data_IF_122594654213
#
_entry.id   IF_122594654213
#
_cell.length_a   1.000
_cell.length_b   1.000
_cell.length_c   1.000
_cell.angle_alpha   90.00
_cell.angle_beta   90.00
_cell.angle_gamma   90.00
#
_symmetry.space_group_name_H-M   'P 1'
#
loop_
_entity.id
_entity.type
_entity.pdbx_description
1 polymer ?
#
# COMPACT_ATOMS: atom_id res chain seq x y z
N UNK A 1 29.59 -9.41 10.12
CA UNK A 1 28.37 -8.77 11.14
C UNK A 1 28.32 -8.06 10.98
N UNK A 2 27.11 -7.25 9.84
CA UNK A 2 26.39 -6.44 10.04
C UNK A 2 25.45 -6.36 10.67
N UNK A 3 24.90 -5.71 11.83
CA UNK A 3 23.74 -5.21 12.44
C UNK A 3 23.41 -4.11 11.67
N UNK A 4 22.32 -4.42 10.32
CA UNK A 4 20.99 -4.27 10.22
C UNK A 4 20.51 -3.27 11.05
N UNK A 5 20.22 -2.11 11.00
CA UNK A 5 19.55 -1.15 12.38
C UNK A 5 18.39 -1.62 11.99
N UNK A 6 17.53 -2.20 12.67
CA UNK A 6 16.25 -2.83 13.17
C UNK A 6 15.72 -1.27 13.70
N UNK A 7 16.46 -0.35 14.06
CA UNK A 7 15.95 0.69 15.23
C UNK A 7 15.13 1.62 14.16
N UNK A 8 15.78 1.57 13.17
CA UNK A 8 15.08 3.28 12.02
C UNK A 8 13.75 2.46 11.50
N UNK A 9 13.78 1.45 11.33
CA UNK A 9 12.17 1.06 10.66
C UNK A 9 11.25 1.18 11.26
N UNK A 10 11.33 0.93 12.59
CA UNK A 10 10.39 0.76 13.77
C UNK A 10 10.04 2.40 14.38
N UNK A 11 10.79 3.35 13.66
CA UNK A 11 10.14 4.56 13.89
C UNK A 11 9.11 4.85 13.15
N UNK A 12 9.11 5.09 11.89
CA UNK A 12 8.53 5.08 10.56
C UNK A 12 7.40 4.96 10.69
N UNK A 13 6.87 4.05 11.18
CA UNK A 13 4.96 3.94 11.17
C UNK A 13 4.64 4.22 12.58
N UNK A 14 5.61 4.82 13.33
CA UNK A 14 4.75 5.42 14.76
C UNK A 14 3.18 6.30 14.58
N UNK A 15 3.44 7.12 13.74
CA UNK A 15 2.63 8.10 13.75
C UNK A 15 1.35 7.55 12.68
N UNK A 16 1.54 6.93 11.74
CA UNK A 16 0.43 6.14 10.68
C UNK A 16 -0.48 5.11 11.75
N UNK A 17 0.16 4.34 12.60
CA UNK A 17 -0.40 3.62 13.14
C UNK A 17 -1.60 4.37 14.07
N UNK A 18 -1.23 5.56 14.58
CA UNK A 18 -2.12 6.34 15.44
C UNK A 18 -3.40 7.07 14.36
N UNK A 19 -3.08 7.18 13.27
CA UNK A 19 -4.29 7.59 12.16
C UNK A 19 -5.03 6.81 11.62
N UNK A 20 -4.04 5.36 11.31
CA UNK A 20 -4.82 4.19 10.36
C UNK A 20 -6.11 4.16 10.80
N UNK A 21 -7.56 4.80 11.74
CA UNK A 21 -8.40 4.21 11.70
C UNK A 21 -9.52 5.25 10.90
N UNK A 22 -8.43 6.25 10.69
CA UNK A 22 -9.18 7.55 10.01
C UNK A 22 -9.12 7.38 8.36
N UNK A 23 -8.53 6.61 7.90
CA UNK A 23 -7.65 6.24 6.50
C UNK A 23 -8.92 5.77 5.73
N UNK A 24 -9.37 5.90 4.53
CA UNK A 24 -10.27 5.52 4.20
C UNK A 24 -10.03 5.40 2.54
N UNK A 25 -10.78 4.26 1.65
CA UNK A 25 -10.04 4.35 0.07
C UNK A 25 -9.73 5.75 -0.25
N UNK A 26 -8.32 5.67 -1.30
CA UNK A 26 -7.73 4.44 -1.67
C UNK A 26 -6.86 4.13 -0.47
N UNK A 27 -6.59 5.00 0.21
CA UNK A 27 -5.58 3.90 1.17
C UNK A 27 -5.96 3.17 2.02
N UNK A 28 -6.82 2.57 2.33
CA UNK A 28 -7.20 1.12 3.10
C UNK A 28 -8.32 0.13 1.30
N UNK A 29 -8.35 -0.99 1.58
CA UNK A 29 -9.08 -1.27 0.68
C UNK A 29 -10.52 -1.56 1.07
N UNK A 30 -11.49 -1.26 -0.50
CA UNK A 30 -12.52 -0.94 -0.18
C UNK A 30 -13.34 -2.35 0.08
N UNK A 31 -14.50 -2.76 -0.01
CA UNK A 31 -15.07 -3.67 0.26
C UNK A 31 -14.91 -4.60 -0.97
N UNK A 32 -15.30 -3.82 -2.31
CA UNK A 32 -15.13 -4.70 -3.75
C UNK A 32 -13.76 -4.75 -3.79
N UNK A 33 -12.46 -4.30 -3.24
CA UNK A 33 -11.33 -4.62 -3.57
C UNK A 33 -10.82 -6.15 -2.38
N UNK A 34 -11.44 -6.16 -1.69
CA UNK A 34 -11.55 -7.27 -0.86
C UNK A 34 -12.08 -8.50 -0.99
N UNK A 35 -13.03 -8.17 -1.73
CA UNK A 35 -13.91 -9.61 -2.33
C UNK A 35 -13.06 -9.92 -3.69
N UNK A 36 -12.41 -8.98 -4.18
CA UNK A 36 -11.36 -9.10 -5.45
C UNK A 36 -9.99 -10.10 -4.85
N UNK A 37 -9.69 -9.86 -4.02
CA UNK A 37 -8.31 -10.68 -3.41
C UNK A 37 -9.05 -11.91 -3.45
N UNK A 38 -10.39 -12.36 -2.40
CA UNK A 38 -10.52 -13.29 -2.17
C UNK A 38 -11.20 -14.45 -3.40
N UNK A 39 -11.84 -13.65 -4.47
CA UNK A 39 -11.71 -14.39 -5.88
C UNK A 39 -10.95 -14.71 -6.64
N UNK A 40 -9.46 -14.06 -6.35
CA UNK A 40 -8.40 -14.04 -7.17
C UNK A 40 -7.55 -14.93 -6.35
N UNK A 41 -7.29 -14.80 -5.56
CA UNK A 41 -6.18 -15.41 -4.88
C UNK A 41 -6.53 -16.11 -3.55
N UNK A 42 -7.22 -15.40 -2.59
CA UNK A 42 -7.49 -15.93 -0.97
C UNK A 42 -8.88 -16.33 -0.79
N UNK A 43 -9.22 -17.16 -1.23
CA UNK A 43 -10.54 -17.82 -1.04
C UNK A 43 -10.64 -18.84 0.33
N UNK A 44 -11.35 -19.07 0.72
CA UNK A 44 -11.78 -19.69 2.20
C UNK A 44 -11.37 -21.02 1.97
N UNK A 45 -10.42 -21.53 1.18
CA UNK A 45 -10.08 -23.23 1.37
C UNK A 45 -8.42 -22.85 1.32
N UNK A 46 -7.40 -21.30 1.27
CA UNK A 46 -6.34 -21.16 0.89
C UNK A 46 -5.97 -20.67 2.25
N UNK A 47 -4.29 -21.11 2.37
CA UNK A 47 -3.34 -20.82 3.31
C UNK A 47 -2.78 -19.49 2.78
N UNK A 48 -2.65 -18.36 3.45
CA UNK A 48 -2.74 -17.03 3.22
C UNK A 48 -1.64 -16.45 4.00
N UNK A 49 -0.49 -15.81 3.14
CA UNK A 49 0.48 -14.87 3.73
C UNK A 49 -0.06 -13.73 3.13
N UNK A 50 -0.44 -12.52 4.14
CA UNK A 50 0.02 -11.47 4.08
C UNK A 50 0.71 -10.26 4.36
N UNK A 51 1.13 -10.03 3.49
CA UNK A 51 2.52 -8.97 3.59
C UNK A 51 2.11 -7.55 4.35
N UNK A 52 2.39 -7.05 5.79
CA UNK A 52 1.78 -5.70 6.48
C UNK A 52 0.53 -6.64 7.41
N UNK A 53 0.07 -5.57 7.90
CA UNK A 53 -1.16 -6.05 9.03
C UNK A 53 -2.53 -5.91 8.35
N UNK A 54 -3.31 -5.10 7.23
CA UNK A 54 -4.75 -4.67 6.78
C UNK A 54 -5.22 -5.47 7.48
N UNK A 55 -6.39 -4.39 8.10
CA UNK A 55 -7.18 -5.91 9.14
C UNK A 55 -8.39 -5.93 8.34
N UNK A 56 -8.90 -5.07 6.91
CA UNK A 56 -9.73 -6.03 6.45
C UNK A 56 -9.83 -7.13 5.52
N UNK A 57 -8.42 -7.36 5.27
CA UNK A 57 -8.04 -8.82 4.69
C UNK A 57 -7.27 -9.94 5.71
N UNK A 58 -7.43 -9.31 6.77
CA UNK A 58 -7.29 -10.40 8.13
C UNK A 58 -8.54 -11.53 7.64
N UNK A 59 -9.65 -11.79 7.13
CA UNK A 59 -10.59 -12.93 7.12
C UNK A 59 -10.10 -13.03 5.65
N UNK A 60 -9.72 -12.84 5.12
CA UNK A 60 -9.25 -14.08 3.98
C UNK A 60 -8.73 -15.18 4.25
N UNK A 61 -8.79 -16.32 3.22
CA UNK A 61 -8.33 -17.78 3.43
C UNK A 61 -9.15 -18.60 4.83
N UNK A 62 -8.60 -19.93 4.66
CA UNK A 62 -8.91 -20.82 5.29
C UNK A 62 -7.64 -20.04 6.91
N UNK A 63 -6.84 -20.18 6.51
CA UNK A 63 -5.53 -20.00 7.10
C UNK A 63 -4.63 -18.61 6.92
N UNK A 64 -4.25 -17.44 7.64
CA UNK A 64 -3.67 -16.56 7.18
C UNK A 64 -2.65 -16.05 8.37
N UNK A 65 -2.18 -15.89 8.14
CA UNK A 65 -0.19 -15.66 8.77
C UNK A 65 0.20 -14.14 7.81
N UNK A 66 -0.51 -13.00 9.07
CA UNK A 66 0.05 -12.07 8.54
C UNK A 66 1.71 -11.50 8.73
N UNK A 67 2.29 -10.63 7.98
CA UNK A 67 3.89 -10.24 8.99
C UNK A 67 4.60 -9.06 8.49
N UNK A 68 4.95 -8.30 9.41
CA UNK A 68 5.46 -6.62 9.11
C UNK A 68 6.55 -6.87 10.04
N UNK A 69 7.05 -5.50 9.68
CA UNK A 69 8.22 -5.47 10.21
C UNK A 69 8.50 -4.28 11.43
N UNK A 70 7.41 -3.59 11.68
CA UNK A 70 6.94 -2.70 12.60
C UNK A 70 6.20 -3.29 14.14
N UNK A 71 6.97 -3.38 15.35
CA UNK A 71 6.27 -3.91 16.13
C UNK A 71 4.39 -2.89 16.52
N UNK A 72 4.84 -1.74 16.39
CA UNK A 72 3.62 -0.92 16.49
C UNK A 72 3.17 -0.82 15.42
N UNK A 73 2.82 -1.23 14.44
CA UNK A 73 1.90 -1.72 13.25
C UNK A 73 0.96 -3.08 13.48
N UNK A 74 1.79 -4.15 13.90
CA UNK A 74 1.10 -5.36 14.76
C UNK A 74 0.79 -5.15 16.20
N UNK A 75 1.04 -4.09 17.27
CA UNK A 75 0.53 -3.82 17.91
C UNK A 75 -1.16 -3.14 17.99
N UNK A 76 -1.09 -2.08 17.15
CA UNK A 76 -2.26 -0.99 17.30
C UNK A 76 -3.05 -0.97 15.71
N UNK A 77 -2.40 -2.27 14.60
CA UNK A 77 -3.42 -1.93 13.28
C UNK A 77 -3.76 -3.67 13.07
N UNK A 78 -3.34 -4.33 13.32
CA UNK A 78 -3.40 -6.06 13.32
C UNK A 78 -5.07 -6.21 14.59
N UNK A 79 -6.05 -6.84 14.03
CA UNK A 79 -6.85 -7.06 14.92
C UNK A 79 -7.13 -8.01 16.01
N UNK A 80 -5.99 -8.19 16.24
CA UNK A 80 -5.77 -9.34 17.32
C UNK A 80 -5.13 -11.12 16.49
N UNK A 81 -4.75 -11.86 17.36
CA UNK A 81 -4.77 -12.87 16.90
C UNK A 81 -5.97 -14.05 17.18
N UNK A 82 -6.16 -14.52 16.48
CA UNK A 82 -7.62 -15.31 16.64
C UNK A 82 -7.35 -16.92 16.24
N UNK A 83 -7.94 -18.00 16.07
CA UNK A 83 -8.06 -19.44 15.13
C UNK A 83 -7.55 -18.90 13.98
N UNK A 84 -6.87 -19.69 13.85
CA UNK A 84 -6.26 -19.76 11.57
C UNK A 84 -5.77 -18.14 11.50
N UNK A 85 -5.54 -17.21 12.55
CA UNK A 85 -5.33 -16.08 12.40
C UNK A 85 -4.57 -15.46 13.35
N UNK A 86 -3.24 -15.09 12.51
CA UNK A 86 -1.79 -14.65 13.44
C UNK A 86 -1.42 -13.58 12.47
N UNK A 87 -0.18 -12.84 13.09
CA UNK A 87 0.54 -11.76 12.55
C UNK A 87 2.08 -12.26 13.78
N UNK A 88 3.11 -11.86 12.82
CA UNK A 88 4.66 -12.31 13.38
C UNK A 88 5.21 -10.90 12.88
N UNK A 89 6.28 -10.29 13.73
CA UNK A 89 7.48 -9.50 13.56
C UNK A 89 8.53 -10.50 12.56
N UNK A 90 8.67 -9.80 11.11
CA UNK A 90 9.49 -10.38 10.47
C UNK A 90 9.92 -9.33 9.31
N UNK A 91 11.03 -9.73 8.43
CA UNK A 91 11.29 -8.78 7.02
C UNK A 91 10.42 -9.57 5.54
N UNK A 92 10.06 -8.63 5.00
CA UNK A 92 9.58 -9.58 3.83
C UNK A 92 10.97 -10.11 2.75
N UNK A 93 11.96 -9.62 2.92
CA UNK A 93 12.83 -9.57 1.70
C UNK A 93 13.78 -11.08 2.26
N UNK A 94 13.20 -11.56 3.94
CA UNK A 94 13.91 -12.68 4.44
C UNK A 94 12.65 -13.51 4.83
N UNK A 95 11.70 -13.96 4.64
CA UNK A 95 10.41 -14.65 5.20
C UNK A 95 10.60 -15.84 5.92
N UNK A 96 10.17 -16.01 6.94
CA UNK A 96 10.78 -17.26 8.26
C UNK A 96 9.35 -18.55 8.02
N UNK A 97 9.59 -18.87 6.42
CA UNK A 97 8.77 -19.92 6.08
C UNK A 97 9.51 -20.71 4.86
N UNK A 98 9.23 -21.86 4.80
CA UNK A 98 9.65 -23.00 3.95
C UNK A 98 8.75 -22.64 2.70
N UNK A 99 9.81 -23.15 1.43
CA UNK A 99 9.41 -23.03 0.68
C UNK A 99 8.07 -24.19 -0.19
N UNK A 100 7.44 -22.80 -0.97
CA UNK A 100 6.30 -23.78 -0.65
C UNK A 100 4.49 -23.98 -0.03
N UNK A 101 5.16 -22.58 1.35
CA UNK A 101 4.31 -22.58 2.44
C UNK A 101 3.04 -22.57 2.47
N UNK A 102 2.48 -21.82 1.41
CA UNK A 102 1.35 -20.85 1.02
C UNK A 102 0.95 -21.15 -0.62
N UNK A 103 -0.79 -21.24 -0.20
CA UNK A 103 -1.54 -20.81 -1.66
C UNK A 103 -2.03 -19.98 -2.24
N UNK A 104 -1.98 -18.97 -1.30
CA UNK A 104 -1.17 -17.61 -1.74
C UNK A 104 -0.29 -16.51 -0.65
N UNK A 105 0.00 -15.42 -1.67
CA UNK A 105 0.52 -14.62 -0.82
C UNK A 105 -0.41 -12.78 -1.40
N UNK A 106 -0.76 -12.48 -0.70
CA UNK A 106 -1.62 -11.16 -0.66
C UNK A 106 -0.65 -9.89 0.04
N UNK A 107 -1.02 -8.42 -0.49
CA UNK A 107 -0.73 -7.62 -0.30
C UNK A 107 -1.35 -6.38 -0.46
N UNK A 108 -1.40 -5.06 0.53
CA UNK A 108 -2.24 -3.95 0.20
C UNK A 108 -0.94 -2.66 0.11
N UNK A 109 -0.51 -2.72 -1.23
CA UNK A 109 0.05 -1.02 -0.94
C UNK A 109 1.81 -1.81 -0.50
N UNK A 110 1.86 -2.93 -0.21
CA UNK A 110 3.22 -3.46 0.47
C UNK A 110 4.13 -3.37 -0.87
N UNK A 111 4.40 -3.35 -1.77
CA UNK A 111 5.49 -2.87 -3.05
C UNK A 111 5.62 -1.36 -3.15
N UNK A 112 4.13 -0.71 -2.79
CA UNK A 112 4.65 0.77 -2.81
C UNK A 112 5.65 1.18 -1.85
N UNK A 113 5.30 0.61 -0.26
CA UNK A 113 5.65 0.79 1.44
C UNK A 113 7.20 -0.10 1.38
N UNK A 114 7.49 -0.93 0.48
CA UNK A 114 8.99 -1.47 0.10
C UNK A 114 9.70 -0.85 -1.26
N UNK A 115 10.08 0.03 -0.94
CA UNK A 115 10.08 0.49 -2.96
C UNK A 115 12.10 0.30 -3.36
N UNK A 116 12.46 -0.05 -2.21
CA UNK A 116 13.83 -0.35 -2.38
C UNK A 116 14.24 -1.62 -2.55
N UNK A 117 13.57 -2.37 -2.21
CA UNK A 117 13.32 -4.30 -2.17
C UNK A 117 12.76 -4.98 -2.92
N UNK A 118 11.89 -4.15 -3.91
CA UNK A 118 10.33 -4.97 -4.71
C UNK A 118 10.93 -5.91 -4.99
N UNK A 119 11.97 -6.51 -5.57
CA UNK A 119 13.01 -7.58 -6.37
C UNK A 119 13.27 -8.74 -5.40
N UNK A 120 13.58 -8.27 -4.02
CA UNK A 120 13.78 -9.56 -3.42
C UNK A 120 12.40 -9.98 -2.70
N UNK A 121 11.49 -9.22 -2.34
CA UNK A 121 9.86 -9.37 -1.94
C UNK A 121 9.72 -10.24 -3.24
N UNK A 122 9.54 -9.61 -4.16
CA UNK A 122 8.99 -10.77 -5.20
C UNK A 122 9.46 -11.90 -5.44
N UNK A 123 10.98 -12.20 -5.01
CA UNK A 123 11.62 -13.10 -5.13
C UNK A 123 11.22 -14.45 -3.96
N UNK A 124 11.12 -13.53 -2.82
CA UNK A 124 10.76 -14.26 -1.09
C UNK A 124 9.62 -14.85 -1.29
N UNK A 125 8.05 -14.13 -1.60
CA UNK A 125 6.84 -14.28 -1.86
C UNK A 125 6.38 -15.67 -3.31
N UNK A 126 7.79 -15.66 -4.32
CA UNK A 126 7.61 -16.55 -5.32
C UNK A 126 8.10 -17.80 -4.41
N UNK A 127 9.09 -17.59 -3.60
CA UNK A 127 9.54 -19.29 -2.60
C UNK A 127 8.64 -19.48 -1.99
N UNK A 128 7.96 -19.03 -1.32
CA UNK A 128 7.23 -19.34 0.25
C UNK A 128 5.40 -19.67 -1.18
N UNK A 129 5.10 -19.12 -2.17
CA UNK A 129 4.27 -19.82 -2.56
C UNK A 129 4.27 -21.25 -2.96
N UNK A 130 3.18 -22.38 -2.80
CA UNK A 130 3.07 -23.82 -3.74
C UNK A 130 3.38 -23.42 -5.21
N UNK A 131 3.65 -24.75 -6.16
CA UNK A 131 3.69 -24.75 -7.16
C UNK A 131 1.85 -24.36 -7.63
N UNK A 132 1.70 -23.32 -8.38
CA UNK A 132 0.27 -23.10 -8.97
C UNK A 132 -0.28 -22.07 -7.69
N UNK A 133 0.10 -21.80 -6.85
CA UNK A 133 -0.05 -20.63 -5.96
C UNK A 133 -0.02 -19.45 -6.59
N UNK A 134 -1.11 -18.48 -5.65
CA UNK A 134 -1.60 -17.42 -6.80
C UNK A 134 -0.55 -15.88 -5.54
N UNK A 135 -0.07 -15.15 -5.73
CA UNK A 135 0.45 -13.61 -5.62
C UNK A 135 -0.72 -12.56 -5.87
N UNK A 136 -1.62 -11.90 -5.40
CA UNK A 136 -2.28 -10.84 -5.72
C UNK A 136 -1.67 -9.37 -4.60
N UNK A 137 -1.36 -8.40 -5.50
CA UNK A 137 -0.88 -7.17 -5.02
C UNK A 137 -1.76 -6.34 -5.76
N UNK A 138 -2.63 -5.11 -4.18
CA UNK A 138 -3.31 -3.85 -4.94
C UNK A 138 -1.50 -3.23 -4.91
N UNK A 139 -2.17 -2.11 -5.91
CA UNK A 139 -0.78 -1.39 -6.05
C UNK A 139 -1.37 0.05 -5.80
N UNK A 140 -0.68 1.15 -5.41
CA UNK A 140 -0.48 2.38 -6.36
C UNK A 140 0.08 2.84 -7.28
N UNK A 141 -0.58 3.03 -8.78
CA UNK A 141 0.39 3.59 -9.40
C UNK A 141 -0.16 5.16 -10.44
N UNK A 142 1.09 5.53 -10.80
CA UNK A 142 1.06 6.48 -11.37
C UNK A 142 0.84 6.76 -12.68
N UNK A 143 -0.36 7.80 -13.43
CA UNK A 143 -0.70 7.83 -14.42
C UNK A 143 0.24 7.40 -15.31
N UNK A 144 0.38 6.86 -16.65
CA UNK A 144 1.69 6.97 -17.78
C UNK A 144 1.81 8.48 -18.23
N UNK A 145 1.04 9.18 -18.00
CA UNK A 145 0.84 10.93 -18.59
C UNK A 145 0.64 11.63 -16.69
N UNK A 146 2.03 11.93 -16.52
CA UNK A 146 2.20 12.56 -14.61
C UNK A 146 0.76 13.71 -15.04
N UNK A 147 0.12 14.09 -13.90
CA UNK A 147 -0.39 15.64 -13.60
C UNK A 147 0.74 16.68 -12.88
N UNK A 148 0.58 17.81 -13.29
CA UNK A 148 1.13 18.57 -12.15
C UNK A 148 0.57 18.96 -10.87
N UNK A 149 1.06 19.43 -10.23
CA UNK A 149 0.87 20.03 -8.64
C UNK A 149 -0.08 21.12 -8.93
N UNK A 150 0.04 22.06 -10.24
CA UNK A 150 -0.82 23.24 -10.30
C UNK A 150 -1.70 23.08 -10.91
N UNK A 151 -2.05 21.93 -12.01
CA UNK A 151 -3.04 20.93 -12.25
C UNK A 151 -4.24 20.12 -11.39
N UNK A 152 -3.70 19.62 -10.02
CA UNK A 152 -4.23 18.81 -9.34
C UNK A 152 -4.88 20.47 -8.16
N UNK A 153 -4.36 21.13 -7.90
CA UNK A 153 -4.81 22.27 -6.96
C UNK A 153 -5.96 22.84 -7.32
N UNK A 154 -5.75 23.40 -8.89
CA UNK A 154 -6.87 23.63 -9.72
C UNK A 154 -7.90 22.84 -9.90
N UNK A 155 -7.86 21.64 -10.50
CA UNK A 155 -9.18 20.57 -10.25
C UNK A 155 -10.19 20.29 -8.64
N UNK A 156 -8.95 20.37 -7.87
CA UNK A 156 -9.58 20.48 -6.59
C UNK A 156 -10.44 21.81 -5.88
N UNK A 157 -9.72 22.67 -6.57
CA UNK A 157 -11.00 23.98 -6.05
C UNK A 157 -11.82 24.18 -7.20
N UNK A 158 -11.63 23.59 -8.32
CA UNK A 158 -13.04 23.33 -9.30
C UNK A 158 -14.37 22.57 -9.28
N UNK A 159 -13.91 21.69 -7.66
CA UNK A 159 -14.80 20.63 -7.56
C UNK A 159 -14.77 19.10 -7.66
N UNK A 160 -13.44 19.02 -8.09
CA UNK A 160 -13.18 17.56 -7.85
C UNK A 160 -13.76 16.51 -6.57
N UNK A 161 -14.57 15.50 -7.36
CA UNK A 161 -15.17 14.92 -6.72
C UNK A 161 -14.24 13.90 -5.90
N UNK A 162 -13.10 13.71 -5.31
CA UNK A 162 -12.33 13.17 -4.25
C UNK A 162 -12.42 13.17 -3.11
N UNK A 163 -11.65 12.24 -2.47
CA UNK A 163 -11.54 12.47 -0.70
C UNK A 163 -10.17 13.31 -0.76
N UNK A 164 -9.75 13.48 0.58
CA UNK A 164 -8.31 13.78 0.92
C UNK A 164 -7.11 12.49 0.75
N UNK A 165 -7.56 11.33 0.73
CA UNK A 165 -6.36 10.35 1.06
C UNK A 165 -6.06 10.12 -0.41
N UNK A 166 -7.40 10.13 -1.45
CA UNK A 166 -7.34 10.28 -2.65
C UNK A 166 -6.42 11.69 -3.35
N UNK A 167 -6.15 12.77 -3.04
CA UNK A 167 -6.01 13.53 -3.05
C UNK A 167 -4.32 13.32 -2.67
N UNK A 168 -3.93 12.79 -1.27
CA UNK A 168 -2.37 12.58 -1.03
C UNK A 168 -1.84 12.24 -2.16
N UNK A 169 -2.18 11.16 -3.12
CA UNK A 169 -1.94 9.67 -3.66
C UNK A 169 -1.66 11.07 -4.79
N UNK A 170 -2.60 11.51 -5.30
CA UNK A 170 -2.12 12.08 -6.70
C UNK A 170 -1.12 13.25 -6.62
N UNK A 171 -0.94 14.10 -5.17
CA UNK A 171 0.37 14.81 -4.42
C UNK A 171 1.45 13.71 -4.85
N UNK A 172 1.18 12.69 -4.27
CA UNK A 172 2.32 11.94 -4.09
C UNK A 172 3.08 11.28 -5.70
N UNK A 173 1.94 10.97 -6.88
CA UNK A 173 2.85 10.42 -7.76
C UNK A 173 2.68 11.47 -8.22
N UNK A 174 2.28 12.61 -8.55
CA UNK A 174 3.18 14.19 -9.38
C UNK A 174 4.82 14.54 -8.65
N UNK A 175 4.97 14.17 -7.78
CA UNK A 175 5.89 14.56 -6.83
C UNK A 175 6.89 13.59 -7.52
N UNK A 176 6.57 11.66 -7.44
CA UNK A 176 7.44 10.96 -7.61
C UNK A 176 7.99 11.13 -9.14
N UNK A 177 6.95 11.24 -10.16
CA UNK A 177 6.90 11.48 -11.60
C UNK A 177 8.44 12.52 -12.17
N UNK A 178 8.46 13.82 -11.17
CA UNK A 178 10.21 14.16 -11.09
C UNK A 178 11.35 13.41 -10.07
N UNK A 179 10.94 12.29 -9.42
CA UNK A 179 11.98 11.39 -8.50
C UNK A 179 12.60 10.46 -9.19
N UNK A 180 13.36 10.56 -8.63
CA UNK A 180 14.80 9.29 -8.88
C UNK A 180 13.69 7.99 -8.61
N UNK A 181 13.60 6.84 -9.82
CA UNK A 181 12.64 5.59 -9.58
C UNK A 181 12.05 5.35 -9.20
N UNK A 182 11.18 6.99 -9.26
CA UNK A 182 9.75 7.23 -8.55
C UNK A 182 9.95 7.15 -7.55
N UNK A 183 10.59 7.19 -6.47
CA UNK A 183 10.36 6.68 -4.85
C UNK A 183 10.28 8.20 -4.37
N UNK A 184 9.46 8.23 -3.47
CA UNK A 184 9.46 9.85 -3.00
C UNK A 184 9.14 9.84 -1.21
N UNK A 185 10.14 10.10 -0.58
CA UNK A 185 10.29 10.38 1.12
C UNK A 185 9.09 11.15 1.29
N UNK A 186 8.34 10.18 2.17
CA UNK A 186 6.40 10.78 2.84
C UNK A 186 6.83 12.14 3.42
N UNK A 187 8.07 12.94 3.81
CA UNK A 187 7.69 14.71 4.48
C UNK A 187 8.26 15.30 2.71
N UNK A 188 8.29 14.84 1.43
CA UNK A 188 7.87 15.72 0.28
C UNK A 188 6.40 15.54 -0.07
N UNK A 189 6.01 14.88 0.02
CA UNK A 189 4.52 14.66 -0.03
C UNK A 189 3.94 15.34 0.78
N UNK A 190 4.36 15.66 2.15
CA UNK A 190 3.86 16.58 2.98
C UNK A 190 4.01 18.12 2.78
N UNK A 191 5.43 18.14 2.44
CA UNK A 191 5.53 19.78 1.72
C UNK A 191 5.07 19.94 0.50
N UNK A 192 4.70 19.12 -0.59
CA UNK A 192 4.43 19.47 -2.01
C UNK A 192 2.48 19.81 -1.12
N UNK A 193 1.86 19.05 -0.65
CA UNK A 193 0.45 19.75 -0.05
C UNK A 193 0.71 21.01 0.41
N UNK A 194 1.37 21.05 1.18
CA UNK A 194 1.31 22.39 2.30
C UNK A 194 1.95 23.31 1.17
N UNK A 195 2.80 23.40 0.43
CA UNK A 195 2.82 24.55 -0.32
C UNK A 195 1.22 25.01 -1.34
N UNK A 196 0.88 23.77 -1.52
CA UNK A 196 -0.55 23.92 -2.96
C UNK A 196 -1.44 24.52 -1.85
N UNK A 197 -1.92 24.06 -0.24
CA UNK A 197 -2.58 23.99 0.36
C UNK A 197 -2.12 25.24 1.68
N UNK A 198 -1.47 25.95 1.93
CA UNK A 198 -1.17 26.85 3.09
C UNK A 198 -1.90 26.72 3.82
N UNK A 199 -3.06 27.25 3.23
CA UNK A 199 -4.13 27.46 4.53
C UNK A 199 -5.21 26.09 4.81
N UNK A 200 -5.01 25.24 5.07
CA UNK A 200 -5.64 24.02 5.65
C UNK A 200 -7.66 23.92 6.07
N UNK A 201 -7.47 25.55 6.45
CA UNK A 201 -9.13 25.05 6.75
C UNK A 201 -9.97 25.73 5.74
N UNK A 202 -8.97 26.71 4.78
CA UNK A 202 -9.77 27.05 3.37
C UNK A 202 -9.84 26.07 2.52
N UNK A 203 -9.16 24.83 2.81
CA UNK A 203 -9.11 23.50 1.63
C UNK A 203 -10.69 23.08 2.47
N UNK A 204 -10.91 23.10 3.86
CA UNK A 204 -11.83 22.15 4.60
C UNK A 204 -13.12 22.70 3.81
N UNK A 205 -13.27 24.28 3.58
CA UNK A 205 -14.09 25.13 3.71
C UNK A 205 -14.91 24.75 2.42
N UNK A 206 -13.63 24.63 1.22
CA UNK A 206 -13.80 25.10 -0.16
C UNK A 206 -14.29 22.85 -0.54
N UNK A 207 -13.98 22.17 -0.11
CA UNK A 207 -14.00 20.49 0.21
C UNK A 207 -15.18 19.94 0.49
N UNK A 208 -15.43 21.02 1.98
CA UNK A 208 -16.27 19.96 2.74
C UNK A 208 -15.25 19.02 3.82
N UNK A 209 -13.97 18.58 3.34
CA UNK A 209 -13.91 17.90 4.00
C UNK A 209 -12.92 17.80 5.71
N UNK A 210 -13.41 16.58 6.29
CA UNK A 210 -13.25 16.89 8.21
C UNK A 210 -11.90 17.16 8.10
N UNK A 211 -11.73 18.25 9.02
CA UNK A 211 -10.44 19.17 9.20
C UNK A 211 -9.34 17.88 10.08
N UNK A 212 -10.08 17.08 10.83
CA UNK A 212 -9.11 16.10 11.23
C UNK A 212 -8.61 14.97 10.24
N UNK A 213 -9.57 14.66 9.39
CA UNK A 213 -8.85 14.22 8.04
C UNK A 213 -8.08 14.70 7.17
N UNK A 214 -8.02 16.10 6.93
CA UNK A 214 -6.55 17.18 6.91
C UNK A 214 -5.22 16.19 7.34
N UNK A 215 -5.53 16.53 8.86
CA UNK A 215 -4.39 16.52 9.90
C UNK A 215 -4.13 15.18 9.80
N UNK A 216 -4.33 13.94 9.24
CA UNK A 216 -3.40 12.61 8.53
C UNK A 216 -2.25 12.71 8.34
N UNK A 217 -2.42 13.76 7.62
CA UNK A 217 -1.02 14.04 6.79
C UNK A 217 -0.09 14.32 7.97
N UNK A 218 -0.42 15.29 8.76
CA UNK A 218 0.85 15.35 9.68
C UNK A 218 1.90 13.75 10.43
N UNK A 219 1.53 12.78 10.44
CA UNK A 219 1.86 11.66 10.41
C UNK A 219 3.13 11.75 10.11
N UNK A 220 3.20 12.43 8.71
CA UNK A 220 4.50 12.64 7.52
C UNK A 220 5.52 13.23 8.22
N UNK A 221 5.21 14.48 9.41
CA UNK A 221 5.91 15.01 10.19
C UNK A 221 7.56 14.26 10.82
N UNK A 222 8.48 14.34 10.36
CA UNK A 222 9.71 13.15 11.21
C UNK A 222 9.57 11.82 10.67
N UNK A 223 8.57 11.68 9.12
CA UNK A 223 8.73 10.43 8.80
C UNK A 223 9.64 10.09 8.12
N UNK A 224 10.47 8.78 8.35
CA UNK A 224 12.02 8.64 7.23
C UNK A 224 11.48 7.83 5.91
N UNK A 225 10.44 7.29 6.19
CA UNK A 225 10.15 6.06 5.31
C UNK A 225 9.86 7.01 3.72
N UNK A 226 10.31 6.06 2.39
CA UNK A 226 9.77 6.46 1.51
C UNK A 226 8.84 5.73 0.35
N UNK A 227 7.38 5.78 -0.21
CA UNK A 227 6.88 5.11 -0.82
C UNK A 227 7.45 5.64 -2.19
N UNK A 228 6.99 4.09 -3.07
CA UNK A 228 7.00 3.98 -4.49
C UNK A 228 5.69 4.15 -5.20
N UNK A 229 5.61 4.86 -6.47
CA UNK A 229 4.98 5.06 -7.14
C UNK A 229 4.92 5.02 -8.60
N UNK A 230 5.56 3.57 -9.38
CA UNK A 230 5.78 3.30 -10.28
C UNK A 230 4.11 3.40 -11.43
N UNK A 231 4.13 3.10 -13.00
CA UNK A 231 3.19 3.32 -13.59
C UNK A 231 3.21 1.84 -13.76
N UNK A 232 1.52 1.28 -14.23
CA UNK A 232 1.06 -0.33 -14.00
C UNK A 232 1.73 -0.70 -15.00
N UNK A 233 2.60 -0.20 -16.15
CA UNK A 233 3.37 -0.89 -17.64
C UNK A 233 4.44 -0.98 -16.53
N UNK A 234 5.04 -0.73 -15.86
CA UNK A 234 6.37 -0.47 -14.85
C UNK A 234 6.40 -1.94 -14.08
N UNK A 235 5.41 -1.70 -12.99
CA UNK A 235 4.99 -3.04 -12.07
C UNK A 235 4.79 -4.01 -13.09
N UNK A 236 4.01 -4.24 -14.28
CA UNK A 236 3.59 -5.61 -14.96
C UNK A 236 4.90 -6.47 -15.49
N UNK A 237 5.48 -5.34 -15.68
CA UNK A 237 7.29 -5.59 -16.44
C UNK A 237 7.93 -6.36 -15.13
N UNK A 238 7.97 -5.21 -14.20
CA UNK A 238 8.62 -5.85 -12.82
C UNK A 238 7.90 -7.94 -12.18
N UNK A 239 7.24 -7.74 -11.99
CA UNK A 239 6.15 -8.69 -11.85
C UNK A 239 6.35 -10.06 -12.61
N UNK A 240 6.38 -9.47 -14.01
CA UNK A 240 6.40 -10.22 -14.69
C UNK A 240 8.00 -11.22 -14.90
N UNK A 241 8.42 -10.66 -14.59
CA UNK A 241 10.10 -10.92 -14.30
C UNK A 241 10.22 -12.19 -13.64
N UNK A 242 9.64 -12.28 -12.57
CA UNK A 242 9.20 -13.33 -11.65
C UNK A 242 7.88 -13.76 -11.42
N UNK A 243 7.07 -14.25 -12.16
CA UNK A 243 5.70 -14.24 -12.41
C UNK A 243 5.30 -14.06 -14.29
N UNK A 244 5.66 -14.91 -14.83
CA UNK A 244 5.41 -14.49 -16.41
C UNK A 244 3.31 -14.48 -16.60
N UNK A 245 2.70 -15.44 -15.74
CA UNK A 245 1.84 -15.75 -16.23
C UNK A 245 0.75 -14.64 -14.88
N UNK A 246 0.64 -13.43 -15.20
CA UNK A 246 -0.34 -12.23 -14.54
C UNK A 246 -1.53 -11.74 -15.27
N UNK A 247 -1.99 -11.43 -14.71
CA UNK A 247 -3.28 -10.25 -14.82
C UNK A 247 -3.79 -9.30 -14.53
N UNK A 248 -4.34 -8.29 -14.79
CA UNK A 248 -4.61 -6.83 -13.64
C UNK A 248 -6.74 -7.10 -13.43
N UNK A 249 -6.87 -6.79 -12.21
CA UNK A 249 -7.80 -6.87 -11.93
C UNK A 249 -8.28 -5.19 -11.33
N UNK A 250 -9.29 -4.36 -12.09
CA UNK A 250 -9.96 -2.85 -11.33
C UNK A 250 -10.05 -2.89 -10.36
N UNK A 251 -9.35 -2.07 -9.57
CA UNK A 251 -10.05 -1.44 -8.30
C UNK A 251 -11.20 -1.61 -8.25
N UNK A 252 -12.09 -1.13 -7.41
CA UNK A 252 -13.70 -0.87 -6.90
C UNK A 252 -14.20 0.30 -7.00
N UNK A 253 -15.47 1.00 -6.82
CA UNK A 253 -15.75 1.95 -7.06
C UNK A 253 -15.20 2.91 -5.92
N UNK A 254 -14.24 3.84 -6.32
CA UNK A 254 -14.00 4.89 -5.25
C UNK A 254 -13.23 5.86 -5.73
N UNK A 255 -12.80 7.30 -5.07
CA UNK A 255 -11.97 8.56 -5.78
C UNK A 255 -10.25 7.59 -6.16
N UNK A 256 -9.99 7.97 -7.81
CA UNK A 256 -8.72 7.52 -7.63
C UNK A 256 -8.69 5.80 -7.86
N UNK A 257 -9.48 5.04 -7.76
CA UNK A 257 -9.89 3.69 -7.84
C UNK A 257 -8.74 3.48 -9.04
N UNK A 258 -9.06 3.93 -10.52
CA UNK A 258 -8.22 3.64 -11.70
C UNK A 258 -6.75 3.83 -11.76
N UNK A 259 -6.46 4.51 -10.20
CA UNK A 259 -4.91 4.37 -9.99
C UNK A 259 -4.66 3.09 -9.34
N UNK A 260 -5.24 2.29 -8.74
CA UNK A 260 -5.27 1.34 -7.68
C UNK A 260 -5.46 -0.31 -8.07
N UNK A 261 -5.08 -0.84 -9.06
CA UNK A 261 -4.89 -1.73 -9.79
C UNK A 261 -4.61 -3.31 -8.56
N UNK A 262 -5.04 -4.33 -8.73
CA UNK A 262 -4.98 -5.11 -8.10
C UNK A 262 -3.95 -6.26 -9.34
N UNK A 263 -2.67 -6.72 -9.67
CA UNK A 263 -1.72 -7.58 -10.05
C UNK A 263 -2.04 -8.53 -9.35
N UNK A 264 -2.23 -9.80 -10.03
CA UNK A 264 -2.72 -11.27 -9.91
C UNK A 264 -1.60 -12.22 -10.64
N UNK A 265 -1.06 -12.83 -10.13
CA UNK A 265 0.11 -13.35 -10.92
C UNK A 265 -0.07 -15.55 -10.54
N UNK A 266 0.72 -16.06 -10.96
CA UNK A 266 0.47 -17.48 -10.39
C UNK A 266 2.27 -17.90 -10.50
N UNK A 267 2.08 -18.72 -9.80
CA UNK A 267 3.41 -19.45 -9.84
C UNK A 267 3.70 -20.34 -10.36
#
# INVERSE_FOLDING_TARGET
>A
MRGTDSSLAARDWRNFAGVHARLRAPLRPAPGDIENFRRSAAGDDKRVLLLGVTPELSVLGRELTAIDNSPRMLANVWPGDREGRRAILGDWTDLPFASGSFDAVIGDASLNAAPEQVEEVLAEAKRVLCPGGKLAFRLFCSPEEPETLDFIRTDVFAGWPGNLHALKWRIAMAVAASAPRAIVPVQQILAAFDRMFPHRAELAAATGWPAEDIATLDAYVGADHSLGFWTLSTMKSTIGRHFPDLSVVPASDYPLAERCPMVVATR
#
